data_IF_054483143335
#
_entry.id   IF_054483143335
#
_cell.length_a   1.000
_cell.length_b   1.000
_cell.length_c   1.000
_cell.angle_alpha   90.00
_cell.angle_beta   90.00
_cell.angle_gamma   90.00
#
_symmetry.space_group_name_H-M   'P 1'
#
loop_
_entity.id
_entity.type
_entity.pdbx_description
1 polymer ?
#
# COMPACT_ATOMS: atom_id res chain seq x y z
N UNK A 1 27.43 17.41 -15.18
CA UNK A 1 25.63 17.34 -15.67
C UNK A 1 24.95 15.94 -14.96
N UNK A 2 26.22 15.18 -14.58
CA UNK A 2 25.78 13.83 -13.70
C UNK A 2 24.99 14.40 -12.84
N UNK A 3 25.45 15.50 -12.18
CA UNK A 3 24.99 15.94 -10.71
C UNK A 3 23.22 16.28 -10.75
N UNK A 4 22.78 16.78 -12.24
CA UNK A 4 21.49 17.39 -12.37
C UNK A 4 20.25 15.96 -12.60
N UNK A 5 20.88 15.10 -13.19
CA UNK A 5 19.96 13.50 -13.07
C UNK A 5 19.51 13.25 -11.76
N UNK A 6 21.22 13.13 -11.24
CA UNK A 6 20.85 12.41 -9.66
C UNK A 6 20.01 13.19 -8.70
N UNK A 7 19.89 14.67 -9.11
CA UNK A 7 19.18 15.52 -8.23
C UNK A 7 17.47 14.95 -8.47
N UNK A 8 17.15 15.39 -10.31
CA UNK A 8 16.02 15.03 -10.27
C UNK A 8 15.51 13.40 -9.82
N UNK A 9 16.28 12.47 -9.65
CA UNK A 9 16.02 11.14 -9.10
C UNK A 9 15.66 11.43 -7.94
N UNK A 10 16.69 11.75 -6.90
CA UNK A 10 16.57 12.21 -5.63
C UNK A 10 15.34 12.80 -5.38
N UNK A 11 15.09 13.62 -6.13
CA UNK A 11 13.89 14.58 -5.18
C UNK A 11 12.28 13.43 -5.48
N UNK A 12 12.31 12.78 -7.20
CA UNK A 12 11.48 12.44 -7.33
C UNK A 12 11.17 11.08 -6.26
N UNK A 13 12.48 10.33 -5.32
CA UNK A 13 12.29 9.75 -4.53
C UNK A 13 11.69 10.44 -3.64
N UNK A 14 12.08 11.53 -2.90
CA UNK A 14 11.82 12.15 -1.78
C UNK A 14 10.68 12.09 -1.94
N UNK A 15 9.68 12.31 -3.00
CA UNK A 15 8.54 12.98 -3.46
C UNK A 15 7.42 11.75 -2.98
N UNK A 16 8.11 10.73 -3.11
CA UNK A 16 7.06 9.88 -3.01
C UNK A 16 7.41 8.80 -1.82
N UNK A 17 8.80 9.30 -1.04
CA UNK A 17 8.52 8.82 0.29
C UNK A 17 8.02 9.83 1.50
N UNK A 18 8.02 11.06 1.01
CA UNK A 18 7.43 12.07 1.74
C UNK A 18 5.68 12.16 2.15
N UNK A 19 5.34 11.67 0.73
CA UNK A 19 4.07 11.74 0.26
C UNK A 19 2.90 11.16 1.36
N UNK A 20 3.23 10.17 1.68
CA UNK A 20 2.22 8.88 2.55
C UNK A 20 2.91 9.57 4.28
N UNK A 21 1.52 10.32 4.83
CA UNK A 21 1.98 10.70 6.37
C UNK A 21 1.30 10.47 7.75
N UNK A 22 0.27 9.51 7.19
CA UNK A 22 -0.84 8.76 7.76
C UNK A 22 -1.44 7.71 7.84
N UNK A 23 -1.50 6.35 8.83
CA UNK A 23 -2.28 5.50 8.27
C UNK A 23 -3.75 5.77 7.64
N UNK A 24 -4.10 4.93 7.05
CA UNK A 24 -5.61 4.50 6.25
C UNK A 24 -6.19 3.19 7.42
N UNK A 25 -6.92 3.77 8.03
CA UNK A 25 -8.14 3.05 9.15
C UNK A 25 -9.24 1.86 8.32
N UNK A 26 -9.27 3.01 6.92
CA UNK A 26 -10.32 1.87 6.02
C UNK A 26 -9.47 1.01 5.47
N UNK A 27 -8.27 1.04 5.04
CA UNK A 27 -7.61 0.22 4.17
C UNK A 27 -7.27 -0.97 5.55
N UNK A 28 -6.91 -0.53 6.85
CA UNK A 28 -6.30 -1.49 7.86
C UNK A 28 -7.53 -2.79 7.90
N UNK A 29 -8.61 -1.59 8.01
CA UNK A 29 -9.61 -2.52 8.57
C UNK A 29 -10.28 -3.63 7.26
N UNK A 30 -10.25 -2.96 6.40
CA UNK A 30 -10.43 -4.18 4.96
C UNK A 30 -9.88 -4.96 5.00
N UNK A 31 -8.04 -4.76 5.08
CA UNK A 31 -7.01 -6.13 5.43
C UNK A 31 -7.12 -7.06 5.83
N UNK A 32 -7.79 -6.60 7.19
CA UNK A 32 -7.87 -7.33 8.61
C UNK A 32 -9.20 -8.35 8.26
N UNK A 33 -9.75 -7.87 7.53
CA UNK A 33 -11.31 -8.34 7.35
C UNK A 33 -11.37 -9.58 6.48
N UNK A 34 -10.33 -9.54 5.60
CA UNK A 34 -10.03 -10.05 4.14
C UNK A 34 -9.05 -11.45 4.64
N UNK A 35 -8.21 -11.23 5.32
CA UNK A 35 -7.40 -11.84 6.33
C UNK A 35 -8.28 -12.78 7.14
N UNK A 36 -9.06 -12.53 8.32
CA UNK A 36 -10.08 -12.99 8.70
C UNK A 36 -10.59 -14.13 7.93
N UNK A 37 -11.39 -13.95 6.81
CA UNK A 37 -12.00 -14.53 5.83
C UNK A 37 -11.10 -15.36 5.37
N UNK A 38 -10.15 -15.44 5.36
CA UNK A 38 -9.17 -16.08 4.53
C UNK A 38 -8.96 -15.62 2.84
N UNK A 39 -9.48 -14.70 3.19
CA UNK A 39 -8.80 -14.57 1.01
C UNK A 39 -7.50 -13.46 1.22
N UNK A 40 -6.49 -14.28 1.35
CA UNK A 40 -5.18 -13.94 1.34
C UNK A 40 -4.08 -15.15 0.19
N UNK A 41 -3.48 -14.23 -0.54
CA UNK A 41 -2.34 -14.58 -1.26
C UNK A 41 -0.98 -14.76 -1.20
N UNK A 42 -0.13 -15.85 -1.35
CA UNK A 42 1.11 -15.96 -0.46
C UNK A 42 1.94 -16.37 -2.16
N UNK A 43 2.45 -15.23 -3.49
CA UNK A 43 3.25 -15.61 -4.55
C UNK A 43 4.53 -15.48 -4.26
N UNK A 44 4.94 -16.37 -5.05
CA UNK A 44 7.00 -16.47 -4.35
C UNK A 44 7.14 -14.54 -4.53
N UNK A 45 6.62 -13.93 -5.34
CA UNK A 45 7.35 -12.77 -5.76
C UNK A 45 5.86 -11.30 -5.56
N UNK A 46 6.14 -10.11 -4.86
CA UNK A 46 5.61 -8.67 -5.04
C UNK A 46 5.33 -8.38 -6.05
N UNK A 47 3.85 -8.02 -7.01
CA UNK A 47 3.64 -7.30 -8.00
C UNK A 47 2.61 -6.34 -7.71
N UNK A 48 3.36 -5.11 -7.94
CA UNK A 48 2.20 -4.21 -7.56
C UNK A 48 1.18 -3.93 -8.62
N UNK A 49 0.03 -3.63 -7.92
CA UNK A 49 -1.38 -3.09 -9.47
C UNK A 49 -0.44 -2.82 -10.16
N UNK A 50 -1.15 -2.55 -11.60
CA UNK A 50 -0.64 -1.90 -12.66
C UNK A 50 -1.01 -0.77 -13.07
N UNK A 51 -0.95 0.66 -13.40
CA UNK A 51 -1.81 1.73 -13.65
C UNK A 51 -3.42 1.31 -14.19
N UNK A 52 -3.32 0.83 -15.02
CA UNK A 52 -4.29 0.09 -15.98
C UNK A 52 -5.06 -0.78 -15.04
N UNK A 53 -4.65 -1.42 -14.12
CA UNK A 53 -5.98 -2.37 -13.15
C UNK A 53 -6.48 -1.34 -11.97
N UNK A 54 -5.28 -0.51 -11.33
CA UNK A 54 -5.95 0.72 -10.75
C UNK A 54 -7.01 1.24 -11.35
N UNK A 55 -6.74 2.19 -12.35
CA UNK A 55 -7.50 2.42 -12.56
C UNK A 55 -9.08 1.78 -13.59
N UNK A 56 -8.67 0.48 -13.80
CA UNK A 56 -10.26 0.04 -14.42
C UNK A 56 -10.87 -0.17 -12.63
N UNK A 57 -10.18 -0.53 -12.05
CA UNK A 57 -10.50 -0.70 -10.38
C UNK A 57 -11.82 0.26 -9.92
N UNK A 58 -10.81 1.50 -10.25
CA UNK A 58 -11.18 2.91 -9.94
C UNK A 58 -12.81 3.23 -10.56
N UNK A 59 -13.16 3.34 -12.10
CA UNK A 59 -13.87 3.57 -13.32
C UNK A 59 -15.28 1.97 -12.55
N UNK A 60 -15.28 1.06 -12.09
CA UNK A 60 -16.00 0.48 -11.79
C UNK A 60 -16.73 -0.16 -10.53
N UNK A 61 -15.71 0.87 -8.88
CA UNK A 61 -15.91 0.55 -8.13
C UNK A 61 -15.95 2.01 -7.16
N UNK A 62 -15.39 3.26 -7.88
CA UNK A 62 -15.10 4.57 -7.20
C UNK A 62 -13.84 4.69 -6.60
N UNK A 63 -13.89 5.59 -5.55
CA UNK A 63 -12.78 6.01 -4.49
C UNK A 63 -12.68 5.49 -3.15
N UNK A 64 -13.88 5.36 -3.12
CA UNK A 64 -14.80 4.74 -1.50
C UNK A 64 -13.96 3.36 -1.71
N UNK A 65 -14.24 2.52 -2.46
CA UNK A 65 -13.30 1.31 -2.40
C UNK A 65 -12.36 1.20 -2.99
N UNK A 66 -11.90 1.85 -3.69
CA UNK A 66 -10.40 1.97 -3.77
C UNK A 66 -9.52 2.65 -2.52
N UNK A 67 -9.91 3.22 -2.26
CA UNK A 67 -9.29 3.57 -0.94
C UNK A 67 -8.77 2.27 0.09
N UNK A 68 -9.88 1.43 -0.11
CA UNK A 68 -9.51 0.36 1.14
C UNK A 68 -8.68 -0.34 0.85
N UNK A 69 -7.89 -0.43 -0.33
CA UNK A 69 -6.46 -1.47 -0.42
C UNK A 69 -5.50 -0.61 -0.67
N UNK A 70 -5.42 0.32 0.73
CA UNK A 70 -4.02 1.21 1.07
C UNK A 70 -3.95 1.40 2.53
N UNK A 71 -2.66 1.29 2.98
CA UNK A 71 -2.59 1.25 4.22
C UNK A 71 -1.87 2.82 4.99
N UNK A 72 -1.53 3.52 4.05
CA UNK A 72 -1.69 4.80 4.03
C UNK A 72 -2.28 5.92 3.19
N UNK A 73 -1.96 6.92 3.93
CA UNK A 73 -2.57 7.99 2.61
C UNK A 73 -2.19 9.32 2.99
N UNK A 74 -1.73 10.32 2.00
CA UNK A 74 -1.19 11.61 1.97
C UNK A 74 -2.32 12.54 2.37
N UNK A 75 -2.25 13.55 3.43
CA UNK A 75 -3.20 14.66 3.58
C UNK A 75 -3.75 15.41 3.16
N UNK A 76 -2.49 15.63 3.17
CA UNK A 76 -2.23 17.10 1.74
C UNK A 76 -2.68 16.72 0.30
N UNK A 77 -2.97 15.64 -0.24
CA UNK A 77 -3.70 15.30 -1.04
C UNK A 77 -5.08 15.04 -1.22
N UNK A 78 -5.46 15.48 -2.29
CA UNK A 78 -7.23 15.06 -2.35
C UNK A 78 -7.52 13.74 -2.33
N UNK A 79 -8.78 13.17 -1.71
CA UNK A 79 -8.99 11.92 -1.45
C UNK A 79 -9.69 11.38 -3.14
N UNK A 80 -9.74 12.21 -3.93
CA UNK A 80 -9.96 12.20 -5.51
C UNK A 80 -8.56 11.96 -6.58
N UNK A 81 -7.84 11.55 -5.67
CA UNK A 81 -6.28 11.35 -6.52
C UNK A 81 -5.65 10.54 -5.89
N UNK A 82 -4.78 9.47 -7.04
CA UNK A 82 -4.34 8.61 -7.05
C UNK A 82 -2.69 8.35 -5.78
N UNK A 83 -2.16 9.88 -5.57
CA UNK A 83 -1.68 10.24 -4.89
C UNK A 83 -1.98 10.49 -3.56
N UNK A 84 -3.11 10.35 -3.04
CA UNK A 84 -3.87 10.45 -1.54
C UNK A 84 -3.41 9.03 -0.97
N UNK A 85 -3.10 7.93 -2.15
CA UNK A 85 -3.24 7.13 -1.32
C UNK A 85 -1.61 6.07 -1.23
N UNK A 86 -1.69 5.30 -0.43
CA UNK A 86 0.12 4.59 -0.57
C UNK A 86 -0.12 3.56 -0.06
N UNK A 87 1.26 2.32 0.05
CA UNK A 87 1.38 1.35 1.00
C UNK A 87 0.19 -0.14 0.57
N UNK A 88 0.03 0.08 -0.68
CA UNK A 88 -0.73 -0.89 -1.51
C UNK A 88 -0.68 -2.47 -0.80
N UNK A 89 -1.28 -3.48 -0.61
CA UNK A 89 -1.49 -4.44 -0.12
C UNK A 89 -2.03 -5.88 -0.93
N UNK A 90 -1.86 -4.83 -1.77
CA UNK A 90 -3.51 -6.21 -2.95
C UNK A 90 -2.50 -5.99 -4.21
N UNK A 91 -2.73 -7.57 -4.97
CA UNK A 91 -1.52 -7.29 -6.26
C UNK A 91 -3.20 -7.17 -7.15
N UNK A 92 -4.25 -7.44 -7.11
CA UNK A 92 -5.52 -7.93 -7.44
C UNK A 92 -6.94 -7.35 -7.59
N UNK A 93 -6.87 -6.71 -6.44
CA UNK A 93 -7.91 -6.12 -5.91
C UNK A 93 -9.18 -6.86 -5.13
N UNK A 94 -8.19 -8.03 -4.65
CA UNK A 94 -9.48 -9.10 -4.16
C UNK A 94 -9.06 -10.02 -2.88
N UNK A 95 -7.33 -9.37 -2.97
CA UNK A 95 -7.02 -10.80 -1.92
C UNK A 95 -5.63 -9.70 -1.27
N UNK A 96 -5.56 -10.20 -0.37
CA UNK A 96 -4.43 -9.68 0.65
C UNK A 96 -3.16 -10.56 0.23
N UNK A 97 -2.14 -9.77 -0.18
CA UNK A 97 -0.85 -10.11 -0.50
C UNK A 97 -0.33 -10.29 0.30
N UNK A 98 0.22 -11.40 0.89
CA UNK A 98 1.62 -11.75 1.96
C UNK A 98 3.05 -10.52 1.93
N UNK A 99 3.47 -10.81 0.24
CA UNK A 99 4.54 -10.40 -0.27
C UNK A 99 4.33 -9.19 -0.40
N UNK A 100 3.27 -8.56 -0.71
CA UNK A 100 2.93 -7.13 -0.34
C UNK A 100 2.97 -6.60 1.04
N UNK A 101 2.58 -6.96 1.74
CA UNK A 101 2.34 -6.69 3.34
C UNK A 101 3.80 -6.93 4.02
N UNK A 102 4.84 -7.78 3.00
CA UNK A 102 6.30 -7.90 3.78
C UNK A 102 6.68 -6.42 2.92
N UNK A 103 6.54 -6.25 1.99
CA UNK A 103 7.49 -4.86 0.94
C UNK A 103 6.77 -3.81 1.53
N UNK A 104 5.13 -3.50 2.26
CA UNK A 104 5.42 -2.31 3.14
C UNK A 104 5.95 -2.67 4.31
N UNK A 105 6.35 -3.50 4.97
CA UNK A 105 6.75 -3.28 6.06
C UNK A 105 8.42 -2.89 6.01
N UNK A 106 8.91 -3.30 4.81
CA UNK A 106 10.67 -2.87 4.82
C UNK A 106 10.35 -0.95 4.21
N UNK A 107 9.41 -0.90 2.96
CA UNK A 107 9.19 0.89 2.87
C UNK A 107 9.08 1.42 3.93
N UNK A 108 7.76 1.11 4.79
CA UNK A 108 7.55 1.52 5.94
C UNK A 108 8.91 1.85 7.06
N UNK A 109 9.31 1.04 6.67
CA UNK A 109 10.72 0.79 7.88
C UNK A 109 11.69 2.25 7.55
N UNK A 110 12.11 1.87 6.02
CA UNK A 110 12.86 2.78 5.65
C UNK A 110 12.23 4.57 5.73
N UNK A 111 10.97 4.77 5.56
CA UNK A 111 10.35 6.23 6.01
C UNK A 111 9.95 6.47 7.02
N UNK A 112 10.48 5.60 8.10
CA UNK A 112 10.39 6.32 9.24
C UNK A 112 8.45 6.12 9.60
N UNK A 113 7.86 5.15 9.06
CA UNK A 113 5.98 4.69 8.80
C UNK A 113 5.79 3.67 10.61
N UNK A 114 5.98 4.32 11.72
CA UNK A 114 6.27 3.48 12.22
C UNK A 114 5.20 2.42 12.63
N UNK A 115 3.61 3.21 12.55
CA UNK A 115 2.25 2.83 12.49
C UNK A 115 2.23 1.73 11.72
N UNK A 116 2.47 1.85 10.41
CA UNK A 116 2.44 1.20 9.42
C UNK A 116 3.15 -0.30 9.12
N UNK A 117 4.08 0.38 9.50
CA UNK A 117 5.37 -1.19 9.88
C UNK A 117 4.47 -1.97 10.69
N UNK A 118 3.97 -1.24 11.88
CA UNK A 118 3.64 -2.22 13.03
C UNK A 118 2.18 -2.85 12.57
N UNK A 119 1.19 -2.52 11.69
CA UNK A 119 0.30 -2.82 11.10
C UNK A 119 0.23 -4.21 10.48
N UNK A 120 0.85 -4.17 9.24
CA UNK A 120 1.72 -4.96 8.18
C UNK A 120 2.12 -6.28 8.98
N UNK A 121 3.06 -5.71 10.06
CA UNK A 121 3.74 -7.04 11.00
C UNK A 121 2.80 -7.55 11.59
N UNK A 122 1.65 -7.33 12.40
CA UNK A 122 0.53 -7.95 12.85
C UNK A 122 -0.36 -8.21 11.89
N UNK A 123 -0.48 -7.90 10.32
CA UNK A 123 -1.01 -8.53 9.84
C UNK A 123 -0.90 -10.23 9.08
N UNK A 124 0.85 -10.05 8.78
CA UNK A 124 1.47 -10.75 8.54
C UNK A 124 1.53 -12.04 10.02
N UNK A 125 1.45 -11.50 11.01
CA UNK A 125 1.22 -12.48 12.10
C UNK A 125 -0.28 -13.44 11.93
N UNK A 126 -0.91 -12.75 12.16
CA UNK A 126 -2.46 -13.10 11.63
C UNK A 126 -2.34 -14.31 10.53
N UNK A 127 -2.20 -14.14 9.48
CA UNK A 127 -1.95 -14.97 8.63
C UNK A 127 -0.92 -16.16 8.52
N UNK A 128 0.35 -16.38 9.46
CA UNK A 128 1.15 -17.61 9.13
C UNK A 128 0.40 -17.75 10.80
N UNK A 129 -0.60 -17.54 11.58
CA UNK A 129 -1.36 -18.16 12.64
C UNK A 129 -2.33 -19.00 12.02
N UNK A 130 -2.85 -18.86 11.01
CA UNK A 130 -3.94 -19.79 10.65
C UNK A 130 -3.16 -21.10 9.86
N UNK A 131 -1.72 -20.83 9.45
CA UNK A 131 -1.25 -21.82 8.87
C UNK A 131 -1.13 -23.56 9.66
#
# INVERSE_FOLDING_TARGET
>A
MKSFEHLEKALELLFDQKAINKTNPKGIAHANSLIASGDVKEPSSWEHPTAEMENAYLEANGWDEFSKWYLGVDTEMGAETKGHYGYVYTSDFKTVDRQGLRAIRQRAAQNGMTSIFAAAGKMIEKIDAKK
#
